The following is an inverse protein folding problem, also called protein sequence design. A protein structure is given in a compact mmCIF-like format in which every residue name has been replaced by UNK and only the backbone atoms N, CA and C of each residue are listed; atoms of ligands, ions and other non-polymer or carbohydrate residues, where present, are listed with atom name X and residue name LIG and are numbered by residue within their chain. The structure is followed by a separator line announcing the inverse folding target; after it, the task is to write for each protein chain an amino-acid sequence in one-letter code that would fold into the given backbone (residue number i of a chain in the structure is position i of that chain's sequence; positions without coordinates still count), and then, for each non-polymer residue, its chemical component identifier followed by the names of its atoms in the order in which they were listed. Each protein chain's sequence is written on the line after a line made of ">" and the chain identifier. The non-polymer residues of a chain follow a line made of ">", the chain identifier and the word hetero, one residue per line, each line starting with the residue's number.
data_IF_560257518100
#
_entry.id   IF_560257518100
#
_cell.length_a   1.000
_cell.length_b   1.000
_cell.length_c   1.000
_cell.angle_alpha   90.00
_cell.angle_beta   90.00
_cell.angle_gamma   90.00
#
_symmetry.space_group_name_H-M   'P 1'
#
loop_
_entity.id
_entity.type
_entity.pdbx_description
1 polymer ?
#
# COMPACT_ATOMS: atom_id res chain seq x y z
N UNK A 1 -22.42 27.13 -20.06
CA UNK A 1 -21.54 26.39 -19.68
C UNK A 1 -19.91 26.78 -20.56
N UNK A 2 -18.66 26.56 -20.00
CA UNK A 2 -17.70 26.68 -20.45
C UNK A 2 -17.61 25.68 -21.49
N UNK A 3 -17.35 25.58 -22.56
CA UNK A 3 -16.97 24.54 -23.36
C UNK A 3 -15.32 23.65 -22.92
N UNK A 4 -15.89 22.69 -22.28
CA UNK A 4 -13.81 21.65 -21.85
C UNK A 4 -13.23 22.09 -22.39
N UNK A 5 -11.72 21.48 -21.95
CA UNK A 5 -10.42 21.07 -22.79
C UNK A 5 -10.60 20.26 -23.02
N UNK A 6 -10.36 19.63 -24.32
CA UNK A 6 -9.97 18.40 -24.85
C UNK A 6 -8.80 17.77 -23.76
N UNK A 7 -9.01 16.61 -23.47
CA UNK A 7 -8.27 15.67 -22.78
C UNK A 7 -8.55 16.09 -20.78
N UNK A 8 -9.18 17.33 -20.63
CA UNK A 8 -9.79 17.76 -19.00
C UNK A 8 -10.14 16.60 -18.50
N UNK A 9 -9.88 16.12 -16.96
CA UNK A 9 -10.23 15.11 -16.47
C UNK A 9 -11.17 16.14 -15.28
N UNK A 10 -12.25 15.35 -14.88
CA UNK A 10 -13.30 15.80 -13.91
C UNK A 10 -13.29 14.97 -13.15
N UNK A 11 -13.93 14.69 -11.48
CA UNK A 11 -14.24 14.28 -10.70
C UNK A 11 -15.85 14.51 -10.29
N UNK A 12 -16.96 13.41 -10.62
CA UNK A 12 -18.16 13.45 -10.60
C UNK A 12 -18.75 12.69 -9.59
N UNK A 13 -19.95 13.28 -9.54
CA UNK A 13 -20.76 12.46 -8.29
C UNK A 13 -22.08 11.32 -8.96
N UNK A 14 -22.14 11.30 -10.10
CA UNK A 14 -22.65 10.74 -11.28
C UNK A 14 -22.55 9.50 -11.65
N UNK A 15 -23.47 8.13 -12.07
CA UNK A 15 -22.48 7.06 -12.52
C UNK A 15 -22.59 6.98 -14.21
N UNK A 16 -22.72 7.82 -14.57
CA UNK A 16 -22.54 8.04 -16.39
C UNK A 16 -21.72 9.06 -16.75
N UNK A 17 -21.48 8.39 -18.16
CA UNK A 17 -19.79 10.00 -19.22
C UNK A 17 -21.32 10.39 -20.31
N UNK A 18 -21.23 12.07 -19.64
CA UNK A 18 -22.49 12.43 -20.40
C UNK A 18 -21.97 12.70 -21.63
N UNK A 19 -22.74 13.14 -23.04
CA UNK A 19 -22.21 13.08 -23.96
C UNK A 19 -20.73 14.10 -24.56
N UNK A 20 -20.09 13.43 -25.14
CA UNK A 20 -18.48 14.08 -25.55
C UNK A 20 -17.71 14.09 -23.93
N UNK A 21 -17.58 12.69 -23.35
CA UNK A 21 -16.91 12.68 -22.03
C UNK A 21 -16.91 11.01 -22.23
N UNK A 22 -16.10 10.40 -21.69
CA UNK A 22 -15.81 9.18 -21.42
C UNK A 22 -15.32 8.89 -19.81
N UNK A 23 -15.62 7.76 -19.02
CA UNK A 23 -15.07 7.36 -17.94
C UNK A 23 -13.55 7.25 -17.73
N UNK A 24 -12.94 7.89 -17.02
CA UNK A 24 -11.41 6.82 -16.52
C UNK A 24 -11.31 5.39 -16.67
N UNK A 25 -11.38 4.63 -17.53
CA UNK A 25 -11.24 2.92 -17.02
C UNK A 25 -10.55 2.57 -17.82
N UNK A 26 -9.33 3.30 -18.45
CA UNK A 26 -8.27 2.49 -19.35
C UNK A 26 -9.02 2.19 -20.56
N UNK A 27 -9.93 2.10 -21.55
CA UNK A 27 -10.32 1.71 -21.94
C UNK A 27 -9.68 2.10 -23.51
N UNK A 28 -9.67 1.44 -24.52
CA UNK A 28 -8.67 1.90 -26.12
C UNK A 28 -9.35 2.92 -26.99
N UNK A 29 -9.12 3.86 -27.06
CA UNK A 29 -10.23 4.40 -28.42
C UNK A 29 -9.40 4.00 -29.79
N UNK A 30 -9.97 4.39 -30.65
CA UNK A 30 -9.68 4.79 -32.19
C UNK A 30 -8.78 6.46 -32.38
N UNK A 31 -7.63 5.91 -32.77
CA UNK A 31 -7.10 7.03 -33.06
C UNK A 31 -7.36 7.88 -34.05
N UNK A 32 -8.01 7.52 -35.44
CA UNK A 32 -8.64 7.57 -36.30
C UNK A 32 -10.19 8.89 -35.94
N UNK A 33 -10.99 8.30 -35.18
CA UNK A 33 -11.80 9.08 -34.16
C UNK A 33 -11.73 10.19 -33.22
N UNK A 34 -10.21 10.01 -32.61
CA UNK A 34 -10.24 11.03 -31.73
C UNK A 34 -8.49 11.76 -31.38
N UNK A 35 -8.70 11.80 -33.11
CA UNK A 35 -7.12 12.91 -33.45
C UNK A 35 -6.68 13.90 -32.29
N UNK A 36 -7.51 14.70 -31.97
CA UNK A 36 -7.15 16.13 -31.38
C UNK A 36 -6.83 15.55 -29.73
N UNK A 37 -7.82 14.49 -29.44
CA UNK A 37 -7.32 13.77 -27.66
C UNK A 37 -5.84 12.95 -27.75
N UNK A 38 -5.58 12.48 -29.14
CA UNK A 38 -4.58 11.48 -29.01
C UNK A 38 -3.32 12.36 -28.77
N UNK A 39 -3.41 13.69 -29.49
CA UNK A 39 -2.30 14.86 -30.13
C UNK A 39 -1.52 14.95 -28.29
N UNK A 40 -2.73 14.97 -27.75
CA UNK A 40 -2.38 15.64 -26.24
C UNK A 40 -2.14 14.03 -25.41
N UNK A 41 -2.45 13.41 -25.19
CA UNK A 41 -2.55 11.68 -24.74
C UNK A 41 -1.05 11.30 -24.94
N UNK A 42 -0.85 11.17 -26.24
CA UNK A 42 -0.23 9.97 -26.80
C UNK A 42 -0.63 8.67 -26.92
N UNK A 43 0.54 7.87 -26.19
CA UNK A 43 0.45 6.42 -25.59
C UNK A 43 0.62 6.85 -24.13
N UNK A 44 0.86 7.60 -23.02
CA UNK A 44 0.74 7.49 -22.38
C UNK A 44 0.32 6.32 -20.97
N UNK A 45 -0.70 6.17 -22.00
CA UNK A 45 -1.74 5.25 -20.94
C UNK A 45 -2.16 3.51 -21.42
N UNK A 46 -0.87 3.58 -22.75
CA UNK A 46 -1.09 2.60 -23.03
C UNK A 46 -1.76 2.52 -24.70
N UNK A 47 -1.94 1.47 -25.45
CA UNK A 47 -2.65 1.41 -26.58
C UNK A 47 -1.12 1.46 -27.91
N UNK A 48 -1.36 0.75 -29.07
CA UNK A 48 -0.39 0.35 -30.03
C UNK A 48 0.41 1.69 -30.73
N UNK A 49 0.21 3.20 -30.52
CA UNK A 49 0.25 4.26 -31.32
C UNK A 49 -0.16 4.94 -32.46
N UNK A 50 -0.72 3.55 -33.38
CA UNK A 50 -1.16 3.67 -34.35
C UNK A 50 -2.18 3.53 -35.03
N UNK A 51 -2.88 2.56 -34.38
CA UNK A 51 -4.55 2.53 -35.04
C UNK A 51 -5.50 3.01 -33.30
N UNK A 52 -4.63 3.16 -31.98
CA UNK A 52 -5.13 3.10 -30.81
C UNK A 52 -4.24 3.75 -29.69
N UNK A 53 -5.23 4.34 -28.87
CA UNK A 53 -4.64 4.86 -28.08
C UNK A 53 -5.80 4.52 -26.03
N UNK A 54 -5.15 4.39 -25.27
CA UNK A 54 -5.55 4.47 -24.25
C UNK A 54 -6.11 6.06 -23.18
N UNK A 55 -7.76 5.71 -22.67
CA UNK A 55 -7.60 6.39 -21.57
C UNK A 55 -7.35 6.16 -20.21
N UNK A 56 -6.73 7.06 -19.06
CA UNK A 56 -6.28 6.46 -17.83
C UNK A 56 -6.82 6.00 -17.82
N UNK A 57 -6.85 5.09 -16.50
CA UNK A 57 -7.42 4.44 -15.92
C UNK A 57 -7.31 4.56 -14.15
N UNK A 58 -8.09 5.29 -13.67
CA UNK A 58 -8.49 5.82 -12.64
C UNK A 58 -9.68 4.91 -11.42
N UNK A 59 -9.89 3.89 -11.95
CA UNK A 59 -10.29 2.99 -11.02
C UNK A 59 -9.51 2.39 -9.99
N UNK A 60 -10.01 2.44 -8.59
CA UNK A 60 -9.19 2.10 -7.63
C UNK A 60 -7.89 3.06 -7.42
N UNK A 61 -7.60 3.88 -7.96
CA UNK A 61 -6.46 4.92 -7.84
C UNK A 61 -7.08 6.58 -7.39
N UNK A 62 -5.95 7.04 -6.76
CA UNK A 62 -5.81 8.32 -6.77
C UNK A 62 -5.25 9.25 -7.28
N UNK A 63 -5.44 10.14 -7.74
CA UNK A 63 -4.83 10.99 -9.22
C UNK A 63 -4.12 11.70 -8.37
N UNK A 64 -3.04 11.64 -8.36
CA UNK A 64 -1.85 12.34 -7.57
C UNK A 64 -0.84 13.26 -9.17
N UNK A 65 -0.34 14.77 -8.98
CA UNK A 65 0.55 15.20 -9.70
C UNK A 65 1.76 14.88 -9.80
N UNK A 66 2.25 14.71 -11.10
CA UNK A 66 3.21 14.44 -11.81
C UNK A 66 4.49 15.72 -10.97
N UNK A 67 6.16 14.96 -10.60
CA UNK A 67 6.92 15.46 -9.85
C UNK A 67 7.94 15.01 -10.79
N UNK A 68 8.82 15.70 -11.14
CA UNK A 68 10.04 15.41 -11.58
C UNK A 68 11.07 15.53 -11.51
N UNK A 69 11.02 15.61 -9.62
CA UNK A 69 11.87 14.99 -8.62
C UNK A 69 11.51 14.11 -7.75
N UNK A 70 9.71 13.67 -7.80
CA UNK A 70 9.25 13.29 -7.23
C UNK A 70 9.17 11.41 -7.66
N UNK A 71 8.25 11.03 -6.70
CA UNK A 71 7.83 9.22 -7.17
C UNK A 71 7.26 9.30 -8.04
N UNK A 72 6.84 10.27 -9.17
CA UNK A 72 5.86 9.86 -9.87
C UNK A 72 5.99 10.84 -11.29
N UNK A 73 7.48 11.19 -11.86
CA UNK A 73 7.89 12.09 -12.62
C UNK A 73 7.06 12.43 -13.82
N UNK A 74 6.52 11.04 -14.42
CA UNK A 74 6.54 11.55 -16.03
C UNK A 74 4.25 11.19 -16.42
N UNK A 75 3.52 11.46 -16.38
CA UNK A 75 2.35 11.79 -16.71
C UNK A 75 2.13 10.29 -17.53
N UNK A 76 1.47 9.07 -16.76
CA UNK A 76 0.66 7.86 -17.33
C UNK A 76 1.24 7.13 -16.55
N UNK A 77 2.51 7.34 -15.53
CA UNK A 77 2.89 6.38 -14.36
C UNK A 77 1.93 5.76 -13.00
N UNK A 78 2.06 4.94 -12.90
CA UNK A 78 1.29 3.90 -12.09
C UNK A 78 1.80 3.55 -10.64
N UNK A 79 1.40 3.55 -9.29
CA UNK A 79 2.05 2.95 -8.33
C UNK A 79 1.32 2.42 -6.97
N UNK A 80 1.57 2.48 -6.03
CA UNK A 80 1.45 1.97 -4.69
C UNK A 80 0.68 1.17 -4.54
N UNK A 81 0.14 0.54 -3.32
CA UNK A 81 -0.41 -0.28 -2.86
C UNK A 81 -1.52 -0.48 -1.94
N UNK A 82 -3.05 -1.20 -2.19
CA UNK A 82 -4.05 -0.87 -1.09
C UNK A 82 -3.89 -1.73 -0.23
N UNK A 83 -2.92 -2.69 0.17
CA UNK A 83 -2.79 -3.35 1.39
C UNK A 83 -1.17 -3.59 1.28
N UNK A 84 -0.19 -3.28 2.25
CA UNK A 84 1.38 -3.97 2.42
C UNK A 84 1.04 -4.80 3.93
N UNK A 85 1.99 -5.56 3.29
CA UNK A 85 2.66 -6.74 4.46
C UNK A 85 3.75 -6.08 4.86
N UNK A 86 3.70 -5.89 6.65
CA UNK A 86 4.81 -5.77 6.78
C UNK A 86 5.74 -6.53 6.84
N UNK A 87 7.25 -6.50 5.99
CA UNK A 87 8.36 -7.31 6.24
C UNK A 87 8.98 -7.35 7.30
N UNK A 88 9.85 -7.68 7.90
CA UNK A 88 10.79 -7.97 9.50
C UNK A 88 11.46 -6.83 9.12
N UNK A 89 12.08 -6.35 7.72
CA UNK A 89 12.97 -5.11 7.21
C UNK A 89 12.43 -3.86 7.29
N UNK A 90 10.87 -3.80 7.43
CA UNK A 90 9.60 -2.31 7.78
C UNK A 90 9.30 -2.55 8.96
N UNK A 91 10.06 -3.01 9.98
CA UNK A 91 9.47 -3.10 11.17
C UNK A 91 11.24 -2.42 12.13
N UNK A 92 11.56 -1.80 13.07
CA UNK A 92 12.83 -1.77 13.91
C UNK A 92 12.97 -3.12 14.23
N UNK A 93 14.41 -3.58 14.28
CA UNK A 93 14.90 -4.82 14.59
C UNK A 93 14.78 -4.37 16.45
N UNK A 94 14.01 -5.51 17.21
CA UNK A 94 13.88 -5.35 18.62
C UNK A 94 14.42 -7.04 19.05
N UNK A 95 14.66 -6.93 20.33
CA UNK A 95 14.93 -8.22 20.96
C UNK A 95 14.41 -8.34 22.30
N UNK A 96 13.97 -9.20 22.85
CA UNK A 96 13.27 -9.74 23.78
C UNK A 96 14.30 -10.29 24.44
N UNK A 97 15.22 -10.03 25.43
CA UNK A 97 15.96 -9.88 26.19
C UNK A 97 15.58 -10.45 28.10
N UNK A 98 15.28 -12.10 27.72
CA UNK A 98 14.50 -12.62 28.68
C UNK A 98 15.65 -12.69 30.04
N UNK A 99 15.70 -12.44 30.98
CA UNK A 99 16.93 -12.78 32.49
C UNK A 99 15.81 -14.12 33.07
N UNK A 100 17.14 -15.31 33.02
CA UNK A 100 16.76 -16.30 33.95
C UNK A 100 17.53 -16.50 35.34
N UNK A 101 16.81 -17.10 36.34
CA UNK A 101 17.56 -17.41 37.66
C UNK A 101 18.53 -18.58 37.39
N UNK A 102 19.76 -18.56 37.68
CA UNK A 102 21.07 -19.37 37.79
C UNK A 102 20.79 -20.46 38.93
N UNK A 103 20.01 -20.19 39.46
CA UNK A 103 19.63 -21.03 41.12
C UNK A 103 18.31 -22.07 41.00
N UNK A 104 18.25 -23.42 41.63
CA UNK A 104 17.50 -24.09 41.41
C UNK A 104 15.66 -22.72 41.67
N UNK A 105 15.09 -23.47 41.31
CA UNK A 105 13.42 -23.05 41.08
C UNK A 105 12.84 -23.46 42.91
N UNK A 106 12.54 -22.88 43.50
CA UNK A 106 11.98 -22.98 44.69
C UNK A 106 10.40 -22.58 44.74
N UNK A 107 9.62 -22.42 43.85
CA UNK A 107 8.07 -22.31 44.03
C UNK A 107 7.28 -22.58 42.33
N UNK A 108 6.46 -22.92 42.69
CA UNK A 108 5.47 -23.00 40.97
C UNK A 108 5.17 -21.73 41.03
N UNK A 109 4.60 -20.91 41.56
CA UNK A 109 4.36 -19.87 41.74
C UNK A 109 4.94 -18.95 41.16
N UNK A 110 4.31 -18.02 40.05
CA UNK A 110 5.17 -16.94 39.15
C UNK A 110 5.24 -15.50 39.91
N UNK A 111 4.29 -15.71 41.10
CA UNK A 111 4.31 -13.93 41.28
C UNK A 111 5.43 -13.54 41.91
N UNK A 112 5.60 -12.77 41.51
CA UNK A 112 7.15 -11.98 41.83
C UNK A 112 8.70 -12.75 41.63
N UNK A 113 8.39 -13.82 41.05
CA UNK A 113 9.51 -14.54 40.90
C UNK A 113 10.02 -15.36 39.19
N UNK A 114 10.91 -15.75 39.03
CA UNK A 114 11.86 -15.38 37.64
C UNK A 114 11.78 -16.79 36.86
N UNK A 115 11.84 -17.01 36.01
CA UNK A 115 12.38 -18.46 35.28
C UNK A 115 13.31 -19.39 36.22
N UNK A 116 13.82 -20.43 36.31
CA UNK A 116 15.06 -20.77 37.33
C UNK A 116 15.28 -21.96 36.81
N UNK A 117 16.67 -22.95 37.40
CA UNK A 117 16.56 -23.73 36.42
C UNK A 117 15.72 -25.01 37.45
N UNK A 118 15.05 -26.20 36.49
CA UNK A 118 14.15 -27.15 37.15
C UNK A 118 14.89 -27.98 37.91
N UNK A 119 14.12 -28.25 39.60
CA UNK A 119 15.22 -29.01 39.83
C UNK A 119 14.54 -30.81 39.66
N UNK A 120 15.72 -31.49 38.94
CA UNK A 120 15.69 -32.88 38.09
C UNK A 120 15.14 -33.78 39.76
N UNK A 121 13.98 -34.35 39.50
CA UNK A 121 13.66 -35.20 41.19
C UNK A 121 12.17 -35.87 41.07
N UNK A 122 11.90 -36.80 41.83
CA UNK A 122 10.77 -37.24 41.71
C UNK A 122 9.72 -36.64 42.66
N UNK A 123 9.89 -35.04 42.36
CA UNK A 123 8.35 -34.08 43.25
C UNK A 123 8.26 -32.81 41.90
N UNK A 124 7.41 -32.42 42.11
CA UNK A 124 7.00 -31.43 41.39
C UNK A 124 7.98 -30.37 41.00
N UNK A 125 8.33 -30.17 39.90
CA UNK A 125 9.34 -29.40 39.36
C UNK A 125 9.28 -27.43 39.71
N UNK A 126 9.91 -26.96 40.61
CA UNK A 126 9.77 -25.39 40.89
C UNK A 126 10.29 -25.10 39.63
N UNK A 127 9.20 -24.16 38.65
CA UNK A 127 10.20 -23.54 37.55
C UNK A 127 10.67 -21.89 37.78
N UNK A 128 10.32 -21.42 39.22
CA UNK A 128 10.22 -20.05 39.56
C UNK A 128 11.29 -20.10 40.72
N UNK A 129 11.71 -19.38 41.13
CA UNK A 129 12.90 -18.75 41.58
C UNK A 129 13.05 -17.07 42.08
N UNK A 130 14.81 -16.83 42.71
CA UNK A 130 15.36 -16.04 42.50
C UNK A 130 15.13 -15.12 41.70
N UNK A 131 15.74 -13.33 42.03
CA UNK A 131 15.13 -12.86 40.74
C UNK A 131 16.04 -13.31 39.45
N UNK A 132 15.88 -13.27 38.50
CA UNK A 132 16.60 -13.44 37.17
C UNK A 132 17.87 -12.17 36.96
N UNK A 133 18.61 -13.13 36.44
CA UNK A 133 20.40 -12.41 36.30
C UNK A 133 21.27 -12.87 35.27
N UNK A 134 20.76 -13.90 34.56
CA UNK A 134 21.39 -14.15 33.30
C UNK A 134 20.37 -14.55 32.01
N UNK A 135 20.71 -13.81 30.64
CA UNK A 135 19.95 -14.30 29.86
C UNK A 135 19.71 -15.70 29.46
N UNK A 136 18.56 -16.16 29.27
CA UNK A 136 17.90 -17.30 28.77
C UNK A 136 18.57 -17.95 26.97
N UNK A 137 18.46 -18.49 27.14
CA UNK A 137 19.10 -18.76 25.63
C UNK A 137 18.14 -18.45 24.42
N UNK A 138 18.85 -18.07 23.15
CA UNK A 138 17.97 -16.71 22.08
C UNK A 138 16.75 -18.00 21.82
N UNK A 139 17.20 -19.14 21.75
CA UNK A 139 16.51 -20.05 21.03
C UNK A 139 14.95 -20.62 22.11
N UNK A 140 15.19 -20.01 22.88
CA UNK A 140 14.03 -20.60 24.25
C UNK A 140 12.53 -19.72 23.64
N UNK A 141 12.31 -18.57 22.33
CA UNK A 141 11.58 -17.59 21.95
C UNK A 141 11.73 -17.87 20.44
N UNK A 142 10.55 -17.97 19.94
CA UNK A 142 10.25 -17.97 18.52
C UNK A 142 9.83 -16.66 17.98
N UNK A 143 10.06 -16.39 16.95
CA UNK A 143 10.34 -14.72 16.04
C UNK A 143 8.69 -14.76 15.66
N UNK A 144 8.39 -13.69 16.37
CA UNK A 144 6.97 -13.04 15.88
C UNK A 144 7.05 -11.82 15.00
N UNK A 145 5.54 -11.74 13.94
CA UNK A 145 5.76 -10.48 13.24
C UNK A 145 5.49 -11.24 12.05
N UNK A 146 4.30 -12.57 11.12
CA UNK A 146 3.98 -13.26 10.23
C UNK A 146 3.84 -12.11 8.79
N UNK A 147 3.83 -10.89 9.11
CA UNK A 147 3.87 -10.24 7.94
C UNK A 147 2.43 -10.12 6.93
N UNK A 148 1.65 -10.29 7.73
CA UNK A 148 0.10 -10.05 7.18
C UNK A 148 -0.15 -8.55 6.67
N UNK A 149 -1.06 -8.69 5.35
CA UNK A 149 -0.81 -6.98 4.92
C UNK A 149 -1.84 -6.64 5.79
N UNK A 150 -1.89 -5.48 6.12
CA UNK A 150 -2.72 -4.59 6.20
C UNK A 150 -3.20 -3.56 5.24
N UNK A 151 -4.68 -3.06 5.40
CA UNK A 151 -4.94 -1.60 4.67
C UNK A 151 -4.32 -0.89 4.68
N UNK A 152 -3.98 -0.44 3.80
CA UNK A 152 -3.03 0.85 3.49
C UNK A 152 -3.74 1.98 2.63
N UNK A 153 -5.28 1.77 2.21
CA UNK A 153 -6.23 2.38 1.94
C UNK A 153 -6.61 4.03 2.54
N UNK A 154 -6.36 4.96 2.52
CA UNK A 154 -6.57 6.19 3.54
C UNK A 154 -8.42 6.15 3.59
N UNK A 155 -8.83 7.14 4.78
CA UNK A 155 -10.40 7.50 4.44
C UNK A 155 -10.69 7.99 2.92
N UNK A 156 -11.39 7.05 1.92
CA UNK A 156 -11.98 7.96 0.81
C UNK A 156 -13.16 7.69 0.74
N UNK A 157 -13.63 8.64 -0.15
CA UNK A 157 -15.11 8.30 -1.13
C UNK A 157 -14.48 8.40 -2.46
N UNK A 158 -15.50 6.99 -2.64
CA UNK A 158 -15.30 6.51 -4.50
C UNK A 158 -16.39 7.45 -5.33
N UNK A 159 -15.75 8.27 -6.30
CA UNK A 159 -16.14 8.71 -7.87
C UNK A 159 -15.75 8.48 -8.95
N UNK A 160 -16.67 8.91 -9.85
CA UNK A 160 -16.25 8.56 -10.86
C UNK A 160 -15.60 9.72 -11.53
N UNK A 161 -14.08 9.34 -12.03
CA UNK A 161 -13.58 10.59 -12.87
C UNK A 161 -13.77 10.26 -14.09
N UNK A 162 -14.00 11.31 -15.31
CA UNK A 162 -14.54 11.72 -16.93
C UNK A 162 -13.34 12.60 -17.18
N UNK A 163 -13.80 12.11 -18.49
CA UNK A 163 -12.49 13.19 -19.67
C UNK A 163 -13.15 13.05 -20.86
N UNK A 164 -12.88 14.75 -20.94
CA UNK A 164 -13.73 15.27 -22.34
C UNK A 164 -12.62 14.64 -23.43
N UNK A 165 -13.71 13.75 -24.32
CA UNK A 165 -13.37 13.77 -25.41
C UNK A 165 -13.68 14.65 -27.23
N UNK A 166 -14.32 15.59 -26.41
CA UNK A 166 -14.67 16.59 -27.56
C UNK A 166 -14.89 17.91 -26.57
N UNK A 167 -14.37 19.19 -27.29
CA UNK A 167 -13.99 20.61 -26.67
C UNK A 167 -13.24 21.55 -27.41
N UNK A 168 -12.72 22.28 -27.04
CA UNK A 168 -11.89 23.42 -27.22
C UNK A 168 -10.10 22.92 -27.13
N UNK A 169 -9.22 22.74 -28.19
CA UNK A 169 -8.20 21.76 -28.21
C UNK A 169 -7.19 23.16 -27.08
N UNK A 170 -6.38 22.46 -26.09
CA UNK A 170 -5.86 23.62 -25.28
C UNK A 170 -4.44 23.93 -26.02
N UNK A 171 -4.73 25.46 -26.19
CA UNK A 171 -3.29 25.62 -26.94
C UNK A 171 -2.18 25.48 -26.15
N UNK A 172 -1.21 25.41 -27.28
CA UNK A 172 0.26 25.41 -26.58
C UNK A 172 1.18 26.61 -26.64
N UNK A 173 1.65 27.34 -25.35
CA UNK A 173 2.14 28.38 -24.88
C UNK A 173 3.09 28.24 -25.93
#
# INVERSE_FOLDING_TARGET
>A
MSNPFVGEIRLVGFNFAPTGWAFCQGQLLSIAQNTALFSLLGTSYGGDGRSTFALPNLQDATAMGTDQSGLFPYVGESGGAAAVGLTQSQIPSHTHGVLASPTPGTTSDPTNASFAIPRVGRVTEAAYGAPASVPLAPDAFGVTGGGQPHNNVQPSLALNYIIALQGVFPPRP
#
